data_IF_210400343184
#
_entry.id   IF_210400343184
#
_cell.length_a   1.000
_cell.length_b   1.000
_cell.length_c   1.000
_cell.angle_alpha   90.00
_cell.angle_beta   90.00
_cell.angle_gamma   90.00
#
_symmetry.space_group_name_H-M   'P 1'
#
loop_
_entity.id
_entity.type
_entity.pdbx_description
1 polymer ?
#
# COMPACT_ATOMS: atom_id res chain seq x y z
N UNK A 1 -22.79 -17.19 -14.83
CA UNK A 1 -22.11 -16.05 -14.14
C UNK A 1 -20.37 -16.09 -14.44
N UNK A 2 -19.79 -17.48 -14.27
CA UNK A 2 -18.30 -17.22 -14.42
C UNK A 2 -18.08 -17.24 -15.92
N UNK A 3 -18.54 -17.74 -16.79
CA UNK A 3 -18.15 -17.47 -18.64
C UNK A 3 -18.29 -16.59 -18.60
N UNK A 4 -19.27 -15.89 -18.55
CA UNK A 4 -19.35 -13.90 -18.53
C UNK A 4 -18.60 -13.20 -17.92
N UNK A 5 -17.72 -13.17 -16.59
CA UNK A 5 -16.08 -12.63 -16.34
C UNK A 5 -15.40 -13.17 -16.70
N UNK A 6 -15.35 -14.79 -17.60
CA UNK A 6 -13.87 -14.96 -18.09
C UNK A 6 -14.01 -14.35 -19.64
N UNK A 7 -15.10 -14.10 -20.59
CA UNK A 7 -15.49 -13.43 -21.66
C UNK A 7 -14.92 -11.68 -21.74
N UNK A 8 -15.81 -11.09 -20.77
CA UNK A 8 -14.98 -9.67 -19.98
C UNK A 8 -13.78 -9.92 -20.11
N UNK A 9 -13.30 -10.58 -18.66
CA UNK A 9 -11.63 -10.58 -18.70
C UNK A 9 -10.45 -11.23 -20.06
N UNK A 10 -11.08 -11.77 -20.62
CA UNK A 10 -10.07 -11.88 -22.30
C UNK A 10 -10.23 -10.65 -22.89
N UNK A 11 -11.55 -9.91 -23.70
CA UNK A 11 -11.81 -8.60 -24.27
C UNK A 11 -11.62 -7.04 -23.43
N UNK A 12 -11.13 -7.37 -22.25
CA UNK A 12 -11.23 -5.63 -21.92
C UNK A 12 -9.30 -6.08 -20.69
N UNK A 13 -8.53 -5.11 -21.58
CA UNK A 13 -7.12 -5.03 -21.45
C UNK A 13 -7.47 -4.12 -19.89
N UNK A 14 -7.71 -3.21 -19.59
CA UNK A 14 -7.86 -2.34 -18.69
C UNK A 14 -8.55 -3.19 -17.74
N UNK A 15 -9.07 -4.00 -17.37
CA UNK A 15 -9.95 -5.02 -16.31
C UNK A 15 -8.82 -5.98 -16.23
N UNK A 16 -8.56 -6.84 -17.28
CA UNK A 16 -7.09 -7.77 -17.02
C UNK A 16 -5.74 -7.46 -16.09
N UNK A 17 -5.48 -5.85 -16.56
CA UNK A 17 -4.58 -5.84 -16.18
C UNK A 17 -5.06 -5.02 -14.55
N UNK A 18 -5.86 -4.08 -14.08
CA UNK A 18 -6.82 -4.30 -12.76
C UNK A 18 -6.63 -5.45 -12.09
N UNK A 19 -7.08 -6.49 -12.62
CA UNK A 19 -7.46 -7.62 -12.06
C UNK A 19 -5.64 -8.45 -11.40
N UNK A 20 -4.82 -8.44 -12.28
CA UNK A 20 -3.40 -8.76 -12.27
C UNK A 20 -2.64 -7.87 -10.82
N UNK A 21 -3.31 -6.99 -11.30
CA UNK A 21 -2.81 -5.85 -10.02
C UNK A 21 -3.17 -6.69 -8.84
N UNK A 22 -4.52 -6.58 -8.86
CA UNK A 22 -4.87 -6.82 -7.37
C UNK A 22 -4.93 -8.18 -7.05
N UNK A 23 -4.71 -9.27 -7.62
CA UNK A 23 -4.13 -10.73 -7.44
C UNK A 23 -2.89 -10.60 -7.17
N UNK A 24 -1.75 -10.10 -7.41
CA UNK A 24 -0.26 -9.73 -7.21
C UNK A 24 -0.26 -9.18 -5.82
N UNK A 25 -1.22 -8.46 -6.05
CA UNK A 25 -1.40 -7.21 -4.23
C UNK A 25 -1.51 -8.31 -2.93
N UNK A 26 -3.06 -9.01 -3.16
CA UNK A 26 -3.50 -9.84 -2.06
C UNK A 26 -2.43 -10.67 -1.93
N UNK A 27 -1.73 -11.61 -2.95
CA UNK A 27 -0.70 -12.32 -2.42
C UNK A 27 0.77 -12.08 -1.96
N UNK A 28 0.57 -10.64 -2.07
CA UNK A 28 1.90 -9.91 -1.25
C UNK A 28 1.53 -9.95 0.07
N UNK A 29 -0.05 -9.55 0.56
CA UNK A 29 -0.52 -8.73 1.53
C UNK A 29 -0.40 -10.67 2.50
N UNK A 30 -0.77 -11.58 1.78
CA UNK A 30 -0.78 -12.68 2.40
C UNK A 30 0.43 -13.26 2.42
N UNK A 31 1.53 -13.22 1.79
CA UNK A 31 3.17 -13.36 2.14
C UNK A 31 3.10 -12.91 3.58
N UNK A 32 3.07 -11.55 3.66
CA UNK A 32 3.46 -10.49 4.57
C UNK A 32 2.83 -11.07 5.67
N UNK A 33 1.33 -11.64 5.66
CA UNK A 33 0.66 -12.38 7.42
C UNK A 33 1.50 -13.44 7.53
N UNK A 34 1.60 -14.21 6.82
CA UNK A 34 2.63 -15.17 6.95
C UNK A 34 3.89 -15.20 8.06
N UNK A 35 4.38 -14.50 6.97
CA UNK A 35 6.01 -13.74 7.68
C UNK A 35 5.66 -13.41 9.40
N UNK A 36 4.61 -12.21 9.79
CA UNK A 36 4.21 -12.19 10.93
C UNK A 36 4.02 -13.17 11.63
N UNK A 37 2.97 -14.21 11.21
CA UNK A 37 2.81 -15.17 12.16
C UNK A 37 4.03 -16.17 12.21
N UNK A 38 5.21 -16.26 11.24
CA UNK A 38 5.87 -17.02 11.92
C UNK A 38 6.87 -16.14 13.03
N UNK A 39 7.34 -14.96 12.77
CA UNK A 39 7.85 -13.66 13.08
C UNK A 39 7.47 -14.02 14.74
N UNK A 40 6.10 -14.25 14.83
CA UNK A 40 5.39 -14.42 16.32
C UNK A 40 6.01 -15.80 17.01
N UNK A 41 5.77 -16.93 16.08
CA UNK A 41 6.48 -17.93 16.86
C UNK A 41 7.63 -17.86 17.37
N UNK A 42 7.90 -17.52 16.81
CA UNK A 42 10.09 -17.89 17.42
C UNK A 42 10.21 -16.05 18.13
N UNK A 43 9.42 -15.33 18.32
CA UNK A 43 9.76 -13.85 19.30
C UNK A 43 9.41 -14.67 20.91
N UNK A 44 10.01 -14.40 21.82
CA UNK A 44 9.76 -14.32 22.88
C UNK A 44 8.66 -13.19 23.03
N UNK A 45 8.09 -12.57 22.72
CA UNK A 45 7.02 -11.46 23.12
C UNK A 45 6.44 -11.12 22.12
N UNK A 46 5.25 -12.08 21.71
CA UNK A 46 4.33 -11.90 20.59
C UNK A 46 3.27 -10.77 20.45
N UNK A 47 3.44 -10.29 19.44
CA UNK A 47 2.69 -8.93 18.93
C UNK A 47 1.42 -8.99 18.01
N UNK A 48 0.49 -7.96 18.01
CA UNK A 48 -0.68 -8.29 17.05
C UNK A 48 0.08 -7.75 15.32
N UNK A 49 -0.63 -7.40 14.73
CA UNK A 49 -0.28 -7.52 13.29
C UNK A 49 -0.11 -5.64 12.86
N UNK A 50 -0.66 -5.15 14.00
CA UNK A 50 -0.35 -3.39 13.88
C UNK A 50 0.68 -3.30 14.32
N UNK A 51 1.21 -4.12 15.34
CA UNK A 51 2.71 -3.99 15.58
C UNK A 51 3.83 -3.88 14.51
N UNK A 52 3.68 -4.72 13.96
CA UNK A 52 5.08 -5.03 12.43
C UNK A 52 4.82 -4.87 11.27
N UNK A 53 3.58 -4.10 11.65
CA UNK A 53 3.24 -3.16 10.38
C UNK A 53 3.32 -1.34 10.40
N UNK A 54 3.68 -1.30 11.70
CA UNK A 54 3.81 0.07 11.84
C UNK A 54 5.16 0.28 12.61
N UNK A 55 6.03 0.25 11.89
CA UNK A 55 7.89 0.46 12.43
C UNK A 55 7.69 2.14 12.62
N UNK A 56 8.78 2.40 13.20
CA UNK A 56 9.43 3.72 12.98
C UNK A 56 8.85 5.11 12.78
N UNK A 57 8.23 5.53 11.40
CA UNK A 57 8.14 6.72 11.37
C UNK A 57 6.64 6.91 11.68
N UNK A 58 5.83 5.38 11.88
CA UNK A 58 4.60 5.32 11.75
C UNK A 58 3.66 6.19 12.73
N UNK A 59 3.96 6.06 14.19
CA UNK A 59 3.99 6.74 15.36
C UNK A 59 3.76 8.28 15.20
N UNK A 60 4.87 8.98 13.80
CA UNK A 60 4.56 10.49 13.38
C UNK A 60 3.76 10.53 12.86
N UNK A 61 3.43 10.13 12.35
CA UNK A 61 1.79 10.05 11.32
C UNK A 61 0.54 9.62 11.71
N UNK A 62 0.85 8.78 12.62
CA UNK A 62 -0.58 8.97 13.86
C UNK A 62 -0.39 9.93 14.38
N UNK A 63 0.41 10.68 15.47
CA UNK A 63 0.04 12.26 16.11
C UNK A 63 -0.31 12.86 15.18
N UNK A 64 0.16 12.79 13.85
CA UNK A 64 -0.15 13.91 12.85
C UNK A 64 -1.53 14.03 12.89
N UNK A 65 -1.60 12.89 12.16
CA UNK A 65 -3.28 12.74 12.02
C UNK A 65 -3.92 12.74 13.14
N UNK A 66 -3.87 12.75 14.34
CA UNK A 66 -4.88 12.65 15.46
C UNK A 66 -4.74 14.07 16.04
N UNK A 67 -3.51 14.55 16.11
CA UNK A 67 -3.58 15.78 16.63
C UNK A 67 -2.95 17.10 16.08
N UNK A 68 -2.22 16.55 14.71
CA UNK A 68 -1.88 17.71 13.97
C UNK A 68 -0.58 18.36 14.24
N UNK A 69 -0.03 19.12 13.66
CA UNK A 69 1.71 19.86 13.68
C UNK A 69 1.75 20.18 15.33
N UNK A 70 2.20 19.74 15.96
CA UNK A 70 2.87 20.51 17.08
C UNK A 70 4.57 20.93 17.36
N UNK A 71 4.71 21.91 18.43
CA UNK A 71 5.92 22.09 18.90
C UNK A 71 6.63 21.56 18.67
N UNK A 72 7.88 21.80 18.97
CA UNK A 72 9.16 20.62 19.45
C UNK A 72 8.79 20.48 20.98
N UNK A 73 9.16 18.91 21.09
CA UNK A 73 8.69 17.87 22.43
C UNK A 73 9.77 19.11 22.85
N UNK A 74 9.94 18.49 24.54
CA UNK A 74 11.05 18.70 25.46
C UNK A 74 11.81 18.20 25.26
N UNK A 75 12.23 17.18 24.14
CA UNK A 75 12.81 16.19 23.27
C UNK A 75 13.56 16.87 22.51
N UNK A 76 13.51 18.23 22.05
CA UNK A 76 13.94 19.14 20.57
C UNK A 76 13.12 18.38 19.23
N UNK A 77 12.08 17.08 19.53
CA UNK A 77 12.00 16.49 18.05
C UNK A 77 10.74 17.05 18.03
N UNK A 78 10.67 16.97 16.39
CA UNK A 78 8.99 18.19 16.09
C UNK A 78 8.96 17.06 15.13
N UNK A 79 7.09 17.21 14.51
CA UNK A 79 7.03 16.48 13.34
C UNK A 79 6.83 17.11 12.19
N UNK A 80 7.38 17.87 12.01
CA UNK A 80 7.84 19.75 10.96
C UNK A 80 8.33 18.49 9.71
N UNK A 81 9.08 17.86 10.01
CA UNK A 81 9.85 17.46 8.93
C UNK A 81 8.82 16.17 7.55
N UNK A 82 7.91 15.96 8.78
CA UNK A 82 7.00 14.87 7.44
C UNK A 82 6.36 15.59 6.84
N UNK A 83 5.95 15.22 5.48
CA UNK A 83 5.14 16.11 4.75
C UNK A 83 3.65 15.52 5.32
N UNK A 84 2.83 16.88 4.69
CA UNK A 84 1.31 16.67 5.24
C UNK A 84 0.00 16.01 4.97
N UNK A 85 0.34 15.33 3.29
CA UNK A 85 -0.70 15.27 2.44
C UNK A 85 -0.93 13.86 3.10
N UNK A 86 0.11 12.98 3.44
CA UNK A 86 -0.65 11.46 3.76
C UNK A 86 -1.26 11.64 5.13
N UNK A 87 -1.32 12.44 6.13
CA UNK A 87 -1.25 12.22 7.77
C UNK A 87 -3.07 13.37 7.34
N UNK A 88 -3.15 14.38 6.30
CA UNK A 88 -3.92 14.95 6.09
C UNK A 88 -5.16 14.05 5.52
N UNK A 89 -4.76 13.70 4.62
CA UNK A 89 -5.82 12.51 4.12
C UNK A 89 -6.17 11.15 5.23
N UNK A 90 -5.47 11.12 5.65
CA UNK A 90 -5.76 9.84 7.10
C UNK A 90 -6.98 10.31 7.68
N UNK A 91 -6.45 11.71 8.59
CA UNK A 91 -7.61 12.73 9.71
C UNK A 91 -8.92 12.97 9.06
N UNK A 92 -9.05 13.08 7.29
CA UNK A 92 -9.84 13.04 6.94
C UNK A 92 -10.84 11.69 7.06
N UNK A 93 -10.24 10.31 6.50
CA UNK A 93 -10.62 9.30 6.60
C UNK A 93 -11.26 9.00 8.25
N UNK A 94 -10.54 9.98 9.31
CA UNK A 94 -10.67 9.29 10.38
C UNK A 94 -11.88 10.27 11.43
N UNK A 95 -12.10 11.78 10.58
CA UNK A 95 -13.06 12.27 10.48
C UNK A 95 -14.57 12.05 10.34
N UNK A 96 -14.37 11.54 8.80
CA UNK A 96 -15.97 10.58 8.47
C UNK A 96 -16.18 9.38 8.59
N UNK A 97 -14.98 8.75 9.34
CA UNK A 97 -15.58 7.45 10.45
C UNK A 97 -15.98 7.90 11.86
N UNK A 98 -15.77 8.84 12.23
CA UNK A 98 -16.05 9.26 13.72
C UNK A 98 -15.16 8.86 14.69
N UNK A 99 -13.91 8.52 14.33
CA UNK A 99 -12.65 7.94 14.23
C UNK A 99 -13.02 6.75 15.19
N UNK A 100 -13.91 5.88 15.25
CA UNK A 100 -14.47 4.41 15.05
C UNK A 100 -13.28 3.91 14.88
N UNK A 101 -12.28 4.27 13.99
CA UNK A 101 -11.17 2.82 12.80
C UNK A 101 -9.87 3.27 13.66
N UNK A 102 -9.25 2.26 13.81
CA UNK A 102 -8.15 2.43 14.55
C UNK A 102 -6.98 3.50 13.54
N UNK A 103 -6.55 4.43 13.80
CA UNK A 103 -5.67 5.46 12.81
C UNK A 103 -4.70 4.81 12.24
N UNK A 104 -3.72 3.89 12.59
CA UNK A 104 -2.70 2.88 12.05
C UNK A 104 -3.55 1.90 10.92
N UNK A 105 -4.88 1.51 10.90
CA UNK A 105 -5.38 1.00 10.05
C UNK A 105 -5.63 1.77 8.95
N UNK A 106 -6.33 3.24 8.82
CA UNK A 106 -6.83 3.83 8.00
C UNK A 106 -5.34 4.52 7.42
N UNK A 107 -3.91 4.48 7.92
CA UNK A 107 -2.99 4.52 6.97
C UNK A 107 -2.34 3.47 6.05
N UNK A 108 -2.78 2.44 6.64
CA UNK A 108 -2.86 1.21 6.13
C UNK A 108 -3.73 0.83 4.66
N UNK A 109 -5.12 1.17 4.92
CA UNK A 109 -5.62 1.36 3.91
C UNK A 109 -5.49 3.00 2.86
N UNK A 110 -5.08 3.46 3.12
CA UNK A 110 -4.69 4.65 2.45
C UNK A 110 -3.36 4.79 1.48
N UNK A 111 -2.05 3.89 2.26
CA UNK A 111 -1.44 3.87 1.57
C UNK A 111 -1.95 2.48 0.92
N UNK A 112 -2.71 1.56 0.95
CA UNK A 112 -2.69 0.37 -0.05
C UNK A 112 -3.52 0.55 -1.53
N UNK A 113 -4.58 1.26 -1.18
CA UNK A 113 -5.31 2.01 -2.12
C UNK A 113 -3.94 3.03 -3.16
N UNK A 114 -3.16 3.76 -2.42
CA UNK A 114 -2.45 4.33 -3.25
C UNK A 114 -1.59 3.46 -4.04
N UNK A 115 -0.70 2.44 -3.29
CA UNK A 115 0.23 1.58 -4.04
C UNK A 115 -0.65 0.94 -4.95
N UNK A 116 -1.98 0.47 -5.34
CA UNK A 116 -2.84 -0.51 -6.43
C UNK A 116 -2.95 0.85 -7.41
N UNK A 117 -3.18 2.14 -7.47
CA UNK A 117 -3.68 3.03 -8.37
C UNK A 117 -1.77 3.91 -8.90
N UNK A 118 -1.22 3.36 -8.31
CA UNK A 118 0.07 3.81 -8.47
C UNK A 118 0.82 2.87 -9.44
N UNK A 119 0.87 1.62 -8.99
CA UNK A 119 1.24 0.64 -10.12
C UNK A 119 0.58 0.36 -11.05
N UNK A 120 -0.81 1.17 -11.24
CA UNK A 120 -1.77 1.19 -12.75
C UNK A 120 -1.01 2.13 -13.65
N UNK A 121 -0.64 3.01 -12.86
CA UNK A 121 -0.39 4.21 -13.69
C UNK A 121 0.98 4.03 -14.21
N UNK A 122 1.85 3.56 -13.10
CA UNK A 122 3.20 3.09 -13.37
C UNK A 122 3.29 1.96 -15.23
N UNK A 123 2.25 0.93 -15.34
CA UNK A 123 2.27 0.34 -15.96
C UNK A 123 1.98 1.18 -17.13
N UNK A 124 0.92 2.19 -17.66
CA UNK A 124 0.28 2.61 -18.37
C UNK A 124 1.71 3.63 -19.07
N UNK A 125 2.31 4.23 -17.77
CA UNK A 125 3.70 5.03 -18.83
C UNK A 125 4.29 4.58 -19.04
N UNK A 126 5.00 3.34 -18.54
CA UNK A 126 6.12 2.31 -18.79
C UNK A 126 5.24 2.23 -20.53
N UNK A 127 4.31 1.86 -20.85
CA UNK A 127 3.39 1.83 -22.65
C UNK A 127 3.64 2.69 -22.94
N UNK A 128 3.55 4.27 -23.01
CA UNK A 128 4.26 5.15 -23.47
C UNK A 128 5.43 5.59 -23.70
N UNK A 129 6.40 5.11 -23.08
CA UNK A 129 7.91 5.09 -22.91
C UNK A 129 8.72 4.31 -23.50
N UNK A 130 8.41 3.53 -23.36
CA UNK A 130 9.44 1.84 -23.76
C UNK A 130 8.67 1.60 -24.99
N UNK A 131 9.98 1.50 -26.26
CA UNK A 131 9.17 0.64 -27.12
C UNK A 131 8.67 -0.15 -27.41
N UNK A 132 7.48 0.03 -28.55
CA UNK A 132 6.25 -0.39 -28.81
C UNK A 132 7.30 -1.85 -29.31
N UNK A 133 8.36 -1.94 -30.42
CA UNK A 133 9.15 -3.32 -31.05
C UNK A 133 9.70 -3.84 -30.20
N UNK A 134 10.44 -3.48 -29.11
CA UNK A 134 11.42 -4.09 -28.81
C UNK A 134 10.90 -4.84 -27.05
N UNK A 135 10.28 -4.37 -26.53
CA UNK A 135 9.28 -5.38 -25.26
C UNK A 135 8.15 -5.39 -25.36
N UNK A 136 7.93 -6.97 -24.82
CA UNK A 136 6.36 -7.51 -25.15
C UNK A 136 5.47 -6.69 -23.79
N UNK A 137 4.31 -6.67 -23.90
CA UNK A 137 3.33 -5.63 -23.01
C UNK A 137 3.06 -6.71 -21.45
N UNK A 138 3.31 -7.77 -22.07
CA UNK A 138 3.12 -8.66 -20.66
C UNK A 138 4.42 -9.12 -19.83
N UNK A 139 5.34 -8.79 -20.45
CA UNK A 139 6.65 -8.65 -19.53
C UNK A 139 6.82 -7.37 -18.91
N UNK A 140 6.47 -5.82 -19.54
CA UNK A 140 6.80 -5.03 -18.95
C UNK A 140 5.66 -4.98 -17.62
N UNK A 141 4.48 -5.10 -17.75
CA UNK A 141 3.57 -5.63 -16.94
C UNK A 141 3.82 -6.30 -15.53
N UNK A 142 4.71 -7.53 -15.54
CA UNK A 142 5.06 -8.51 -15.35
C UNK A 142 6.02 -7.95 -13.87
N UNK A 143 6.86 -7.34 -14.49
CA UNK A 143 8.53 -6.66 -14.05
C UNK A 143 7.86 -5.76 -12.96
N UNK A 144 7.23 -4.58 -13.57
CA UNK A 144 6.06 -3.67 -13.16
C UNK A 144 5.68 -4.06 -11.89
N UNK A 145 4.63 -4.86 -11.78
CA UNK A 145 3.93 -5.41 -10.56
C UNK A 145 4.66 -6.13 -9.75
N UNK A 146 5.58 -6.77 -10.45
CA UNK A 146 6.31 -7.57 -9.61
C UNK A 146 7.28 -6.62 -8.35
N UNK A 147 8.00 -5.49 -9.38
CA UNK A 147 8.81 -4.77 -8.67
C UNK A 147 8.08 -3.80 -7.75
N UNK A 148 7.04 -3.38 -7.85
CA UNK A 148 6.33 -2.44 -7.17
C UNK A 148 5.49 -3.01 -6.07
N UNK A 149 4.86 -4.54 -6.29
CA UNK A 149 3.82 -4.90 -5.18
C UNK A 149 4.81 -5.98 -4.26
N UNK A 150 5.93 -6.63 -4.97
CA UNK A 150 6.56 -7.72 -4.20
C UNK A 150 8.01 -7.63 -3.65
N UNK A 151 8.52 -6.05 -4.12
CA UNK A 151 10.20 -5.75 -3.45
C UNK A 151 9.52 -5.07 -2.25
N UNK A 152 10.70 -5.14 -1.57
CA UNK A 152 10.87 -4.66 0.07
C UNK A 152 10.29 -3.87 0.45
N UNK A 153 10.28 -2.69 -0.28
CA UNK A 153 9.76 -1.27 -0.21
C UNK A 153 8.07 -1.33 0.08
N UNK A 154 7.47 -2.39 -0.59
CA UNK A 154 6.08 -2.16 -1.23
C UNK A 154 5.05 -3.14 0.23
N UNK A 155 6.06 -3.22 1.40
CA UNK A 155 5.83 -3.73 2.57
C UNK A 155 5.26 -2.94 3.31
N UNK A 156 5.51 -1.48 3.19
CA UNK A 156 5.61 -0.35 4.16
C UNK A 156 5.09 0.90 3.85
#
# INVERSE_FOLDING_TARGET
MFSVLAGYYKNNEKFRLFTKIIVVWLLSRLVMLIMVQVMNLVADTPHNILYYMNPWDAEWYKEMTEAGYKFPRSTGMANWAFFPLYPMICRAVRIITGGHINTYAIGMMVSNICIIVAVYYAVKLAYLELDKGKYDKKDIENIIIFLMLAGPCAVY
#
